data_IF_213822237142
#
_entry.id   IF_213822237142
#
_cell.length_a   1.000
_cell.length_b   1.000
_cell.length_c   1.000
_cell.angle_alpha   90.00
_cell.angle_beta   90.00
_cell.angle_gamma   90.00
#
_symmetry.space_group_name_H-M   'P 1'
#
loop_
_entity.id
_entity.type
_entity.pdbx_description
1 polymer ?
#
# COMPACT_ATOMS: atom_id res chain seq x y z
N UNK A 1 -2.50 9.28 -19.84
CA UNK A 1 -1.62 9.77 -18.68
C UNK A 1 -0.63 9.18 -18.54
N UNK A 2 0.85 9.61 -18.14
CA UNK A 2 1.52 9.11 -17.75
C UNK A 2 1.90 8.41 -16.26
N UNK A 3 1.99 6.76 -16.05
CA UNK A 3 2.02 6.91 -15.00
C UNK A 3 0.57 6.25 -14.24
N UNK A 4 -0.78 5.88 -15.32
CA UNK A 4 -1.90 5.45 -15.26
C UNK A 4 -1.90 4.66 -16.44
N UNK A 5 -2.14 3.05 -15.94
CA UNK A 5 -2.12 2.49 -17.39
C UNK A 5 -3.37 1.57 -17.35
N UNK A 6 -3.74 1.24 -18.57
CA UNK A 6 -5.03 0.58 -18.52
C UNK A 6 -4.35 -1.22 -19.48
N UNK A 7 -5.10 -2.18 -18.57
CA UNK A 7 -5.21 -3.34 -19.10
C UNK A 7 -5.63 -4.16 -20.24
N UNK A 8 -5.08 -4.31 -20.77
CA UNK A 8 -5.75 -5.27 -21.68
C UNK A 8 -5.86 -6.99 -21.54
N UNK A 9 -7.24 -7.48 -22.59
CA UNK A 9 -7.57 -8.78 -22.20
C UNK A 9 -6.53 -9.72 -21.01
N UNK A 10 -5.71 -9.78 -21.66
CA UNK A 10 -4.52 -10.99 -20.67
C UNK A 10 -4.16 -10.44 -19.38
N UNK A 11 -3.84 -9.28 -19.24
CA UNK A 11 -3.35 -8.66 -18.45
C UNK A 11 -4.69 -8.39 -16.94
N UNK A 12 -6.19 -8.20 -17.43
CA UNK A 12 -7.41 -8.71 -16.49
C UNK A 12 -7.48 -9.69 -16.00
N UNK A 13 -7.59 -11.09 -17.06
CA UNK A 13 -7.76 -12.35 -16.85
C UNK A 13 -5.87 -12.50 -15.53
N UNK A 14 -4.91 -12.45 -16.31
CA UNK A 14 -4.15 -12.16 -14.87
C UNK A 14 -3.70 -12.12 -13.60
N UNK A 15 -4.48 -10.84 -13.72
CA UNK A 15 -4.76 -9.85 -12.41
C UNK A 15 -6.29 -10.80 -11.96
N UNK A 16 -7.10 -10.85 -12.33
CA UNK A 16 -8.20 -11.72 -12.16
C UNK A 16 -7.55 -13.36 -11.33
N UNK A 17 -6.81 -13.77 -12.17
CA UNK A 17 -6.58 -15.12 -11.59
C UNK A 17 -5.45 -15.04 -10.20
N UNK A 18 -4.71 -13.91 -10.30
CA UNK A 18 -3.60 -13.57 -9.21
C UNK A 18 -5.04 -13.36 -7.89
N UNK A 19 -6.02 -12.26 -8.13
CA UNK A 19 -6.44 -11.79 -6.73
C UNK A 19 -7.33 -13.28 -6.18
N UNK A 20 -7.82 -14.00 -7.09
CA UNK A 20 -9.07 -15.23 -7.14
C UNK A 20 -8.16 -16.29 -5.94
N UNK A 21 -6.38 -16.17 -6.41
CA UNK A 21 -5.57 -17.47 -6.35
C UNK A 21 -5.43 -17.01 -4.63
N UNK A 22 -5.02 -15.50 -4.55
CA UNK A 22 -5.16 -15.03 -3.14
C UNK A 22 -6.01 -15.47 -2.30
N UNK A 23 -7.53 -14.63 -2.73
CA UNK A 23 -8.38 -15.24 -1.96
C UNK A 23 -8.31 -16.30 -1.26
N UNK A 24 -8.03 -17.61 -2.16
CA UNK A 24 -8.11 -19.40 -2.12
C UNK A 24 -7.37 -19.21 -0.50
N UNK A 25 -6.28 -18.92 -1.16
CA UNK A 25 -4.84 -18.97 -0.27
C UNK A 25 -5.51 -18.55 1.33
N UNK A 26 -5.56 -17.58 1.32
CA UNK A 26 -5.78 -16.75 2.54
C UNK A 26 -7.09 -17.27 3.63
N UNK A 27 -8.03 -18.28 2.85
CA UNK A 27 -9.38 -19.02 3.78
C UNK A 27 -8.89 -19.94 3.39
N UNK A 28 -8.10 -20.70 3.03
CA UNK A 28 -7.54 -22.06 2.71
C UNK A 28 -7.00 -22.86 4.57
N UNK A 29 -7.20 -21.98 6.15
CA UNK A 29 -6.74 -22.43 7.13
C UNK A 29 -8.02 -22.66 7.49
N UNK A 30 -8.33 -23.71 8.24
CA UNK A 30 -9.36 -24.05 9.50
C UNK A 30 -9.12 -23.11 10.41
N UNK A 31 -8.02 -22.73 10.84
CA UNK A 31 -8.03 -22.33 12.01
C UNK A 31 -8.49 -20.60 12.51
N UNK A 32 -7.95 -20.21 10.72
CA UNK A 32 -8.19 -18.57 10.71
C UNK A 32 -9.88 -18.19 9.78
N UNK A 33 -9.80 -17.24 10.26
CA UNK A 33 -11.12 -16.95 9.78
C UNK A 33 -10.95 -15.04 9.43
N UNK A 34 -10.75 -15.18 7.79
CA UNK A 34 -10.65 -13.77 7.03
C UNK A 34 -12.28 -13.47 6.38
N UNK A 35 -12.67 -11.95 6.79
CA UNK A 35 -13.65 -11.66 6.27
C UNK A 35 -13.65 -10.66 4.97
N UNK A 36 -13.97 -10.95 3.94
CA UNK A 36 -13.86 -9.53 2.72
C UNK A 36 -14.48 -8.65 2.88
N UNK A 37 -14.50 -7.40 2.67
CA UNK A 37 -14.91 -6.07 2.85
C UNK A 37 -14.54 -5.48 1.48
N UNK A 38 -15.41 -5.05 0.85
CA UNK A 38 -15.49 -3.72 -0.10
C UNK A 38 -15.62 -2.37 0.41
N UNK A 39 -14.35 -1.49 0.44
CA UNK A 39 -14.74 -0.21 1.06
C UNK A 39 -14.78 0.53 0.23
N UNK A 40 -15.14 2.24 0.22
CA UNK A 40 -15.14 3.24 -0.40
C UNK A 40 -13.95 3.53 -1.13
N UNK A 41 -13.52 4.57 -2.19
CA UNK A 41 -12.75 4.78 -2.59
C UNK A 41 -12.35 6.27 -2.27
N UNK A 42 -13.73 7.15 -2.28
CA UNK A 42 -13.38 8.35 -1.65
C UNK A 42 -13.98 8.32 -0.86
N UNK A 43 -12.91 8.94 0.34
CA UNK A 43 -13.15 8.92 1.61
C UNK A 43 -13.03 10.30 2.26
N UNK A 44 -13.88 10.51 3.75
CA UNK A 44 -13.62 11.86 4.60
C UNK A 44 -12.73 12.27 4.95
N UNK A 45 -12.08 13.52 5.00
CA UNK A 45 -10.36 13.98 5.46
C UNK A 45 -10.59 13.52 6.64
N UNK A 46 -11.77 13.46 7.70
CA UNK A 46 -11.57 12.88 9.40
C UNK A 46 -10.50 11.89 9.34
N UNK A 47 -11.13 10.81 8.49
CA UNK A 47 -10.54 9.19 8.58
C UNK A 47 -8.93 9.55 7.99
N UNK A 48 -8.60 10.71 7.44
CA UNK A 48 -7.11 10.66 7.01
C UNK A 48 -6.49 12.01 7.93
N UNK A 49 -7.32 12.38 8.52
CA UNK A 49 -6.62 13.49 9.94
C UNK A 49 -6.20 12.33 11.03
N UNK A 50 -7.48 11.71 11.62
CA UNK A 50 -7.29 10.60 12.57
C UNK A 50 -5.24 9.44 12.17
N UNK A 51 -5.42 9.12 10.86
CA UNK A 51 -4.35 8.46 10.41
C UNK A 51 -3.17 8.94 10.28
N UNK A 52 -3.35 10.17 10.25
CA UNK A 52 -2.02 11.19 10.29
C UNK A 52 -1.54 11.40 8.55
N UNK A 53 -2.12 10.71 7.86
CA UNK A 53 -2.07 11.28 6.24
C UNK A 53 -1.87 12.63 5.59
N UNK A 54 -2.92 13.32 6.03
CA UNK A 54 -3.11 14.71 5.63
C UNK A 54 -1.63 15.52 6.44
N UNK A 55 -1.38 15.08 7.52
CA UNK A 55 0.07 15.96 7.41
C UNK A 55 1.34 15.12 7.22
N UNK A 56 1.59 14.09 7.40
CA UNK A 56 2.97 13.42 7.34
C UNK A 56 2.83 13.04 6.44
N UNK A 57 2.27 12.18 5.57
CA UNK A 57 1.73 11.25 4.02
C UNK A 57 2.63 11.96 2.47
N UNK A 58 4.08 12.78 2.77
CA UNK A 58 4.66 13.25 1.93
C UNK A 58 6.05 12.71 1.60
N UNK A 59 6.47 13.02 0.45
CA UNK A 59 7.71 12.82 -0.01
C UNK A 59 8.62 14.52 -0.41
N UNK A 60 10.20 14.45 0.13
CA UNK A 60 10.55 15.76 -0.30
C UNK A 60 10.96 15.94 -1.98
N UNK A 61 10.39 16.70 -2.41
CA UNK A 61 10.67 17.41 -3.38
C UNK A 61 11.58 18.62 -3.91
N UNK A 62 12.27 18.10 -5.02
CA UNK A 62 12.89 19.50 -5.46
C UNK A 62 12.92 19.45 -6.90
N UNK A 63 12.64 21.21 -7.34
CA UNK A 63 12.85 21.23 -9.08
C UNK A 63 13.64 21.19 -9.21
N UNK A 64 14.91 21.06 -10.87
CA UNK A 64 15.88 21.71 -11.38
C UNK A 64 15.43 22.64 -11.89
N UNK A 65 16.14 23.41 -11.35
CA UNK A 65 16.29 25.18 -11.96
C UNK A 65 16.14 25.27 -13.26
N UNK A 66 16.91 24.84 -14.08
CA UNK A 66 17.41 25.29 -15.25
C UNK A 66 16.41 24.24 -16.43
N UNK A 67 15.72 23.23 -16.20
CA UNK A 67 14.85 22.31 -16.83
C UNK A 67 13.41 22.25 -16.31
N UNK A 68 13.33 22.89 -14.85
CA UNK A 68 12.08 22.64 -14.55
C UNK A 68 11.48 21.48 -13.93
N UNK A 69 11.94 20.37 -14.27
CA UNK A 69 11.71 19.01 -13.51
C UNK A 69 12.02 18.78 -12.75
N UNK A 70 11.12 17.92 -11.70
CA UNK A 70 10.83 17.81 -10.56
C UNK A 70 11.17 15.96 -9.93
N UNK A 71 11.50 16.47 -9.24
CA UNK A 71 12.34 14.91 -8.75
C UNK A 71 11.72 14.64 -7.08
N UNK A 72 11.71 13.45 -6.48
CA UNK A 72 12.08 13.24 -5.16
C UNK A 72 13.34 13.37 -4.75
N UNK A 73 13.71 13.96 -3.49
CA UNK A 73 14.78 14.66 -3.17
C UNK A 73 15.92 13.33 -2.97
N UNK A 74 15.10 12.26 -3.03
CA UNK A 74 16.83 11.19 -2.66
C UNK A 74 16.13 10.51 -3.88
N UNK A 75 15.88 10.74 -4.82
CA UNK A 75 15.60 10.38 -5.95
C UNK A 75 16.25 11.06 -7.18
N UNK A 76 16.87 12.01 -6.95
CA UNK A 76 17.66 12.66 -7.94
C UNK A 76 19.04 11.95 -8.60
N UNK A 77 18.73 12.10 -10.57
CA UNK A 77 19.92 11.27 -11.16
C UNK A 77 21.41 12.38 -10.67
N UNK A 78 21.85 10.61 -10.45
CA UNK A 78 23.33 11.86 -10.36
C UNK A 78 24.24 12.64 -11.69
N UNK A 79 23.78 12.80 -12.96
CA UNK A 79 24.24 13.47 -13.77
C UNK A 79 23.56 14.63 -13.73
N UNK A 80 23.19 15.20 -12.36
CA UNK A 80 22.35 16.33 -12.27
C UNK A 80 23.30 17.30 -10.95
N UNK A 81 23.60 18.55 -11.29
CA UNK A 81 24.33 19.30 -10.51
C UNK A 81 22.95 19.54 -8.79
N UNK A 82 23.52 19.40 -7.56
CA UNK A 82 23.13 19.75 -6.63
C UNK A 82 22.71 21.47 -6.77
N UNK A 83 23.60 22.20 -7.24
CA UNK A 83 23.35 23.38 -6.95
C UNK A 83 22.43 23.81 -7.83
N UNK A 84 22.04 22.92 -8.90
CA UNK A 84 20.73 23.75 -9.92
C UNK A 84 19.21 23.29 -9.10
N UNK A 85 19.36 22.90 -8.15
CA UNK A 85 17.80 21.89 -7.29
C UNK A 85 17.88 23.25 -6.31
N UNK A 86 16.48 22.82 -6.53
CA UNK A 86 15.51 24.14 -5.04
C UNK A 86 15.99 23.50 -3.92
N UNK A 87 15.69 24.53 -2.68
CA UNK A 87 15.79 24.00 -1.42
C UNK A 87 14.31 22.60 -1.52
N UNK A 88 14.77 21.48 -1.02
CA UNK A 88 13.31 20.51 -0.70
C UNK A 88 12.05 20.97 -0.17
N UNK A 89 11.10 20.84 -0.74
CA UNK A 89 9.59 21.30 0.22
C UNK A 89 9.06 19.79 0.00
N UNK A 90 8.02 19.48 1.52
CA UNK A 90 6.99 18.67 1.30
C UNK A 90 5.66 18.73 0.39
N UNK A 91 5.73 17.74 -0.46
CA UNK A 91 4.32 17.34 -1.34
C UNK A 91 3.61 16.28 -0.77
N UNK A 92 2.50 16.19 -0.41
CA UNK A 92 1.54 15.49 -0.10
C UNK A 92 1.21 14.65 -1.45
N UNK A 93 0.83 13.06 -0.99
CA UNK A 93 0.58 12.84 -2.25
C UNK A 93 -0.59 11.99 -1.90
N UNK A 94 -1.73 12.61 -1.13
CA UNK A 94 -3.00 12.12 -1.54
C UNK A 94 -3.51 12.73 -2.52
N UNK A 95 -4.54 12.61 -3.48
CA UNK A 95 -5.48 13.27 -4.43
C UNK A 95 -6.43 13.43 -3.38
N UNK A 96 -6.96 14.78 -3.67
CA UNK A 96 -8.26 15.76 -3.04
C UNK A 96 -8.84 16.00 -4.51
N UNK A 97 -10.14 15.83 -3.80
CA UNK A 97 -11.42 16.25 -4.87
C UNK A 97 -12.60 16.90 -4.18
N UNK A 98 -13.75 17.13 -4.79
CA UNK A 98 -14.73 17.48 -3.92
C UNK A 98 -15.75 16.59 -4.38
N UNK A 99 -17.04 17.21 -3.48
CA UNK A 99 -18.35 16.36 -3.85
C UNK A 99 -19.10 17.01 -3.33
N UNK A 100 -20.08 17.14 -4.47
CA UNK A 100 -21.56 18.08 -3.94
C UNK A 100 -21.47 19.59 -5.39
N UNK A 101 -22.01 19.88 -5.55
CA UNK A 101 -22.23 21.00 -6.44
C UNK A 101 -21.65 22.45 -5.79
N UNK A 102 -20.91 22.30 -4.66
CA UNK A 102 -20.69 23.76 -4.21
C UNK A 102 -19.25 23.33 -3.79
N UNK A 103 -17.98 23.86 -4.38
CA UNK A 103 -16.98 23.50 -3.83
C UNK A 103 -16.49 24.77 -2.51
N UNK A 104 -16.72 24.06 -1.19
CA UNK A 104 -16.02 24.98 0.11
C UNK A 104 -15.24 23.72 0.76
N UNK A 105 -14.25 24.25 1.39
CA UNK A 105 -13.48 23.32 2.55
C UNK A 105 -14.57 21.63 3.32
N UNK A 106 -15.41 22.34 3.62
CA UNK A 106 -16.22 20.73 3.66
C UNK A 106 -16.44 20.11 2.82
N UNK A 107 -16.49 20.07 1.41
CA UNK A 107 -17.10 19.65 -0.03
C UNK A 107 -15.44 18.86 -0.25
N UNK A 108 -14.16 19.11 0.47
CA UNK A 108 -13.12 18.35 0.23
C UNK A 108 -13.32 16.85 0.78
N UNK A 109 -12.67 15.91 0.00
CA UNK A 109 -12.44 14.67 -0.16
C UNK A 109 -11.46 14.25 -0.66
N UNK A 110 -10.96 12.51 0.09
CA UNK A 110 -9.49 12.37 -0.97
C UNK A 110 -10.04 11.27 -1.34
N UNK A 111 -9.27 10.63 -2.68
CA UNK A 111 -8.58 9.08 -2.77
C UNK A 111 -7.82 8.69 -2.13
N UNK A 112 -8.35 7.50 -1.73
CA UNK A 112 -7.36 7.17 -0.39
C UNK A 112 -6.30 6.12 -1.13
N UNK A 113 -5.31 6.48 -0.52
CA UNK A 113 -3.59 6.21 -0.80
C UNK A 113 -3.48 4.77 -0.20
N UNK A 114 -4.42 3.83 0.45
CA UNK A 114 -4.20 2.48 0.97
C UNK A 114 -5.78 2.36 1.10
N UNK A 115 -5.41 0.68 1.13
CA UNK A 115 -6.82 0.09 1.51
C UNK A 115 -7.23 -0.04 3.22
N UNK A 116 -6.14 0.27 4.20
CA UNK A 116 -6.13 -0.63 5.46
C UNK A 116 -7.53 0.73 5.97
N UNK A 117 -7.13 1.76 6.09
CA UNK A 117 -7.86 2.89 7.05
C UNK A 117 -9.74 2.46 6.67
N UNK A 118 -9.78 1.91 5.23
CA UNK A 118 -11.10 1.49 5.29
C UNK A 118 -11.29 0.13 6.07
N UNK A 119 -10.58 -0.86 6.53
CA UNK A 119 -10.67 -2.38 6.87
C UNK A 119 -10.92 -1.76 8.14
N UNK A 120 -9.69 -0.69 9.06
CA UNK A 120 -9.93 0.03 10.36
C UNK A 120 -11.22 0.67 10.89
N UNK A 121 -12.09 1.35 9.90
CA UNK A 121 -13.53 2.23 9.99
C UNK A 121 -14.35 1.03 10.28
N UNK A 122 -14.17 -0.40 9.72
CA UNK A 122 -15.34 -0.90 9.30
C UNK A 122 -14.89 -2.22 10.35
N UNK A 123 -13.49 -2.35 10.90
CA UNK A 123 -13.68 -3.34 12.23
C UNK A 123 -14.83 -3.34 13.47
N UNK A 124 -15.66 -2.62 13.59
CA UNK A 124 -16.36 -2.74 15.02
C UNK A 124 -18.18 -3.17 14.18
N UNK A 125 -18.16 -3.12 12.98
CA UNK A 125 -19.04 -3.40 11.67
C UNK A 125 -19.05 -4.69 11.40
N UNK A 126 -17.70 -5.04 11.06
CA UNK A 126 -17.64 -6.61 10.97
C UNK A 126 -17.68 -7.51 12.28
N UNK A 127 -16.78 -7.31 13.54
CA UNK A 127 -16.77 -7.35 15.08
C UNK A 127 -18.19 -8.10 15.17
N UNK A 128 -19.41 -6.74 15.23
CA UNK A 128 -20.24 -6.98 14.91
C UNK A 128 -21.47 -7.94 14.17
N UNK A 129 -21.36 -7.57 13.30
CA UNK A 129 -22.51 -8.59 12.50
C UNK A 129 -21.92 -10.13 12.14
N UNK A 130 -20.58 -9.91 11.90
CA UNK A 130 -19.76 -11.88 11.74
C UNK A 130 -20.27 -12.30 13.33
N UNK A 131 -20.24 -11.72 14.49
CA UNK A 131 -19.69 -11.99 15.13
C UNK A 131 -18.51 -12.60 15.58
N UNK A 132 -17.55 -12.19 14.74
CA UNK A 132 -16.41 -12.38 15.25
C UNK A 132 -15.35 -12.42 16.35
N UNK A 133 -14.48 -13.06 16.53
CA UNK A 133 -13.97 -13.31 17.69
C UNK A 133 -12.35 -13.57 17.69
N UNK A 134 -11.68 -12.51 18.24
CA UNK A 134 -9.75 -12.35 17.84
C UNK A 134 -9.69 -14.33 18.19
N UNK A 135 -8.89 -14.73 17.22
CA UNK A 135 -7.96 -14.15 16.13
C UNK A 135 -8.73 -14.00 14.73
N UNK A 136 -9.03 -13.09 13.85
CA UNK A 136 -9.99 -13.05 12.93
C UNK A 136 -9.01 -11.87 12.02
N UNK A 137 -8.96 -12.15 10.58
CA UNK A 137 -8.51 -10.73 9.72
C UNK A 137 -9.70 -10.28 9.17
N UNK A 138 -9.48 -9.59 8.39
CA UNK A 138 -10.81 -8.75 7.83
C UNK A 138 -9.85 -7.87 6.33
N UNK A 139 -10.03 -8.16 4.96
CA UNK A 139 -9.19 -8.50 4.03
C UNK A 139 -10.00 -7.32 2.44
N UNK A 140 -9.59 -6.76 2.03
CA UNK A 140 -9.82 -5.96 1.08
C UNK A 140 -8.94 -6.03 -0.44
N UNK A 141 -9.69 -6.13 -1.45
CA UNK A 141 -8.69 -6.13 -2.93
C UNK A 141 -9.43 -4.77 -3.40
N UNK A 142 -8.78 -3.70 -4.00
CA UNK A 142 -9.21 -2.44 -4.43
C UNK A 142 -7.80 -1.43 -4.61
N UNK A 143 -8.87 -0.35 -5.39
CA UNK A 143 -7.84 0.37 -6.01
C UNK A 143 -7.42 1.66 -4.99
N UNK A 144 -5.87 2.24 -5.22
CA UNK A 144 -5.20 2.84 -4.43
C UNK A 144 -5.08 4.49 -5.13
N UNK A 145 -4.00 5.00 -5.01
CA UNK A 145 -3.93 6.73 -5.69
C UNK A 145 -2.84 6.92 -4.28
N UNK A 146 -1.64 7.14 -5.04
CA UNK A 146 -0.40 7.99 -4.62
C UNK A 146 -0.27 8.89 -5.80
N UNK A 147 -0.17 10.35 -5.25
CA UNK A 147 -0.16 11.38 -6.43
C UNK A 147 1.82 11.42 -6.50
N UNK A 148 2.33 10.10 -7.06
CA UNK A 148 3.65 9.96 -6.74
C UNK A 148 4.67 11.17 -7.73
N UNK A 149 5.54 11.80 -6.86
CA UNK A 149 6.48 12.75 -7.61
C UNK A 149 7.20 12.08 -9.20
N UNK A 150 7.67 11.11 -8.51
CA UNK A 150 8.46 10.34 -9.83
C UNK A 150 8.04 9.15 -9.30
N UNK A 151 7.26 8.86 -10.73
CA UNK A 151 6.87 6.97 -10.99
C UNK A 151 7.26 6.63 -12.33
N UNK A 152 7.66 5.80 -12.13
CA UNK A 152 8.75 4.47 -12.97
C UNK A 152 8.50 3.46 -13.08
N UNK A 153 9.60 2.55 -13.51
CA UNK A 153 9.81 0.85 -13.71
C UNK A 153 8.37 0.66 -14.13
N UNK A 154 7.47 1.11 -15.08
CA UNK A 154 6.39 0.50 -15.80
C UNK A 154 5.27 0.40 -14.42
N UNK A 155 4.69 -0.63 -14.36
CA UNK A 155 3.68 -0.99 -13.23
C UNK A 155 4.10 -0.91 -12.03
N UNK A 156 5.32 -0.71 -11.27
CA UNK A 156 5.91 -1.44 -10.27
C UNK A 156 5.49 0.04 -9.34
N UNK A 157 5.70 1.37 -9.73
CA UNK A 157 5.26 2.11 -9.41
C UNK A 157 3.90 3.65 -10.15
N UNK A 158 3.22 3.50 -9.97
CA UNK A 158 2.22 4.06 -10.85
C UNK A 158 1.03 5.01 -9.79
N UNK A 159 0.35 6.13 -10.17
CA UNK A 159 -0.53 6.73 -9.35
C UNK A 159 -1.82 5.65 -8.92
N UNK A 160 -2.13 4.84 -9.79
CA UNK A 160 -3.51 4.72 -9.49
C UNK A 160 -2.92 2.76 -9.63
N UNK A 161 -2.93 1.93 -8.44
CA UNK A 161 -2.78 0.65 -8.69
C UNK A 161 -3.64 -0.03 -7.90
N UNK A 162 -3.51 -1.15 -7.66
CA UNK A 162 -4.24 -1.83 -6.46
C UNK A 162 -3.52 -2.38 -5.31
N UNK A 163 -4.36 -2.88 -4.47
CA UNK A 163 -3.80 -3.79 -3.45
C UNK A 163 -4.49 -4.41 -3.14
N UNK A 164 -3.79 -5.56 -2.50
CA UNK A 164 -4.62 -6.68 -1.92
C UNK A 164 -3.79 -6.94 -0.36
N UNK A 165 -4.88 -6.19 0.94
CA UNK A 165 -4.65 -6.13 2.15
C UNK A 165 -5.16 -6.78 3.24
N UNK A 166 -4.62 -7.46 4.16
CA UNK A 166 -5.37 -8.39 5.22
C UNK A 166 -4.82 -7.42 6.13
N UNK A 167 -5.37 -7.06 7.35
CA UNK A 167 -5.66 -6.75 8.67
C UNK A 167 -5.93 -7.64 9.38
N UNK A 168 -4.90 -8.09 9.94
CA UNK A 168 -5.32 -9.17 11.08
C UNK A 168 -5.22 -9.24 13.05
N UNK A 169 -6.32 -9.38 13.25
CA UNK A 169 -6.26 -8.94 14.30
C UNK A 169 -6.39 -9.62 15.58
N UNK A 170 -5.45 -10.03 16.55
CA UNK A 170 -4.94 -10.91 17.10
C UNK A 170 -4.85 -10.14 19.19
N UNK A 171 -4.68 -10.87 20.01
CA UNK A 171 -4.45 -10.39 21.38
C UNK A 171 -2.76 -10.32 20.91
N UNK A 172 -2.50 -9.10 21.87
CA UNK A 172 -0.72 -8.63 21.96
C UNK A 172 -0.25 -10.29 22.56
N UNK A 173 -0.41 -10.82 23.29
CA UNK A 173 0.07 -12.02 24.07
C UNK A 173 1.12 -12.91 22.60
N UNK A 174 -0.17 -12.87 22.00
CA UNK A 174 0.00 -14.13 20.90
C UNK A 174 0.69 -13.18 19.42
N UNK A 175 0.81 -11.95 19.23
CA UNK A 175 1.58 -11.41 18.06
C UNK A 175 2.59 -11.68 17.24
N UNK A 176 3.67 -12.20 18.57
CA UNK A 176 4.59 -13.02 17.54
C UNK A 176 4.52 -14.08 16.52
N UNK A 177 3.65 -14.99 17.45
CA UNK A 177 3.06 -16.51 16.90
C UNK A 177 2.54 -15.84 15.25
N UNK A 178 1.66 -15.03 15.10
CA UNK A 178 1.00 -14.69 14.62
C UNK A 178 1.70 -14.03 13.36
N UNK A 179 2.77 -13.25 13.80
CA UNK A 179 3.44 -12.02 13.06
C UNK A 179 4.48 -13.44 11.62
N UNK A 180 5.04 -14.43 12.80
CA UNK A 180 5.85 -15.63 11.72
C UNK A 180 5.00 -16.44 11.20
N UNK A 181 3.79 -16.65 11.51
CA UNK A 181 2.53 -17.42 10.55
C UNK A 181 2.67 -16.47 9.52
N UNK A 182 2.31 -15.41 9.24
CA UNK A 182 1.72 -14.50 8.44
C UNK A 182 3.38 -14.34 7.31
N UNK A 183 4.46 -14.05 7.60
CA UNK A 183 5.52 -14.02 6.79
C UNK A 183 5.88 -15.62 6.45
N UNK A 184 5.76 -16.84 6.92
CA UNK A 184 5.88 -17.70 6.50
C UNK A 184 4.87 -18.12 5.18
N UNK A 185 3.44 -17.61 5.83
CA UNK A 185 2.54 -18.03 4.74
C UNK A 185 2.23 -17.19 3.85
N UNK A 186 2.92 -16.03 3.99
CA UNK A 186 2.89 -15.11 2.33
C UNK A 186 3.96 -15.40 1.14
N UNK A 187 4.99 -16.01 2.12
CA UNK A 187 6.52 -15.85 1.80
C UNK A 187 6.05 -17.60 0.27
N UNK A 188 5.50 -18.54 1.34
CA UNK A 188 4.75 -19.93 0.75
C UNK A 188 4.12 -19.53 -0.69
N UNK A 189 3.09 -18.61 -0.81
CA UNK A 189 2.00 -18.25 -1.52
C UNK A 189 2.86 -17.75 -2.83
N UNK A 190 4.07 -16.73 -2.74
CA UNK A 190 4.23 -16.22 -4.08
C UNK A 190 5.27 -17.20 -4.43
N UNK A 191 6.16 -18.50 -3.87
CA UNK A 191 6.19 -19.87 -4.32
C UNK A 191 5.43 -20.87 -5.17
N UNK A 192 3.69 -20.48 -4.90
CA UNK A 192 3.07 -21.58 -5.08
C UNK A 192 2.34 -20.76 -6.55
N UNK A 193 2.73 -19.72 -6.46
CA UNK A 193 2.32 -18.93 -7.64
C UNK A 193 3.62 -19.13 -8.75
N UNK A 194 4.53 -19.64 -8.60
CA UNK A 194 5.90 -19.67 -9.52
C UNK A 194 6.98 -19.00 -9.44
N UNK A 195 6.87 -17.88 -8.13
CA UNK A 195 8.28 -17.27 -8.05
C UNK A 195 9.67 -17.83 -7.51
N UNK A 196 10.57 -18.19 -8.04
CA UNK A 196 11.81 -19.06 -7.72
C UNK A 196 12.42 -18.71 -6.50
N UNK A 197 12.24 -19.20 -5.60
CA UNK A 197 13.07 -19.25 -4.47
C UNK A 197 14.27 -17.99 -4.08
N UNK A 198 14.64 -18.05 -5.34
CA UNK A 198 16.13 -17.12 -5.69
C UNK A 198 15.72 -15.86 -6.14
N UNK A 199 14.46 -15.52 -6.14
CA UNK A 199 14.31 -14.39 -6.62
C UNK A 199 13.41 -13.73 -5.39
N UNK A 200 13.25 -14.18 -4.33
CA UNK A 200 12.68 -13.55 -3.21
C UNK A 200 13.68 -13.79 -1.90
N UNK A 201 13.61 -12.79 -1.13
CA UNK A 201 14.17 -12.47 -0.11
C UNK A 201 13.20 -11.90 1.25
N UNK A 202 13.34 -11.87 2.38
CA UNK A 202 12.66 -11.43 3.18
C UNK A 202 14.12 -10.48 3.82
N UNK A 203 13.39 -9.02 4.26
CA UNK A 203 14.08 -7.77 4.73
C UNK A 203 13.18 -7.37 5.83
N UNK A 204 13.93 -7.68 6.53
CA UNK A 204 13.73 -6.92 8.16
C UNK A 204 13.90 -5.30 8.14
N UNK A 205 12.87 -4.40 8.17
CA UNK A 205 13.55 -3.13 8.66
C UNK A 205 13.82 -2.81 10.23
N UNK A 206 15.08 -2.30 9.26
CA UNK A 206 16.12 -1.14 10.62
C UNK A 206 15.08 -0.24 11.99
N UNK A 207 15.33 -0.62 13.13
CA UNK A 207 14.51 0.13 14.18
C UNK A 207 14.29 1.70 13.82
N UNK A 208 15.06 2.37 12.75
CA UNK A 208 14.93 3.49 12.04
C UNK A 208 13.89 3.82 10.82
N UNK A 209 13.63 2.65 10.45
CA UNK A 209 12.64 2.38 9.39
C UNK A 209 11.01 2.15 10.33
N UNK A 210 11.07 2.04 11.21
CA UNK A 210 9.89 1.39 11.73
C UNK A 210 8.71 2.54 11.96
N UNK A 211 7.75 2.30 11.27
CA UNK A 211 6.29 3.25 11.89
C UNK A 211 6.17 3.26 13.48
N UNK A 212 6.05 4.14 13.81
CA UNK A 212 6.22 4.94 15.53
C UNK A 212 5.12 4.11 15.73
N UNK A 213 4.05 3.02 15.22
CA UNK A 213 3.31 1.90 15.76
C UNK A 213 3.35 0.59 15.75
N UNK A 214 5.05 0.68 14.65
CA UNK A 214 4.73 -0.78 14.69
C UNK A 214 6.04 -1.25 15.25
N UNK A 215 6.16 -2.59 15.52
CA UNK A 215 7.36 -3.24 16.64
C UNK A 215 8.14 -4.37 15.97
N UNK A 216 7.70 -4.78 14.18
CA UNK A 216 8.51 -5.47 13.53
C UNK A 216 7.74 -5.03 12.25
N UNK A 217 8.82 -4.65 11.46
CA UNK A 217 8.51 -4.81 10.22
C UNK A 217 9.29 -6.06 8.98
N UNK A 218 8.48 -6.37 8.06
CA UNK A 218 9.44 -7.16 6.95
C UNK A 218 8.94 -7.26 5.68
N UNK A 219 9.49 -7.13 4.99
CA UNK A 219 8.91 -7.16 3.41
C UNK A 219 9.20 -8.21 2.93
N UNK A 220 9.11 -8.90 1.86
CA UNK A 220 8.98 -9.88 1.13
C UNK A 220 9.35 -9.13 0.23
N UNK A 221 10.37 -9.38 -0.91
CA UNK A 221 11.12 -8.66 -1.56
C UNK A 221 11.54 -9.68 -2.83
N UNK A 222 11.37 -8.95 -4.39
CA UNK A 222 11.74 -9.63 -5.40
C UNK A 222 13.07 -8.87 -5.99
N UNK A 223 13.23 -10.04 -6.91
CA UNK A 223 14.56 -9.34 -7.42
C UNK A 223 14.21 -9.02 -9.17
N UNK A 224 14.02 -7.81 -8.93
CA UNK A 224 13.40 -7.08 -10.32
C UNK A 224 14.95 -7.22 -11.17
N UNK A 225 14.86 -6.58 -12.36
CA UNK A 225 15.82 -5.84 -13.29
C UNK A 225 16.66 -5.64 -13.39
N UNK A 226 16.17 -4.06 -12.38
CA UNK A 226 16.83 -2.84 -11.56
C UNK A 226 17.35 -3.52 -10.29
N UNK A 227 17.21 -4.50 -9.62
CA UNK A 227 17.44 -4.64 -8.38
C UNK A 227 16.29 -5.09 -7.62
N UNK A 228 16.86 -5.76 -6.12
CA UNK A 228 15.08 -6.17 -5.14
C UNK A 228 14.70 -4.73 -5.18
N UNK A 229 13.25 -5.22 -5.36
CA UNK A 229 12.18 -4.75 -4.86
C UNK A 229 10.63 -5.01 -4.21
N UNK A 230 9.68 -4.51 -3.22
CA UNK A 230 9.44 -4.63 -2.16
C UNK A 230 8.03 -5.20 -3.01
N UNK A 231 7.46 -6.39 -2.34
CA UNK A 231 6.24 -6.84 -3.50
C UNK A 231 4.85 -6.93 -1.85
N UNK A 232 5.79 -7.00 -0.75
CA UNK A 232 4.59 -7.44 0.50
C UNK A 232 5.36 -6.94 1.99
N UNK A 233 4.80 -6.11 2.16
CA UNK A 233 4.90 -5.44 3.63
C UNK A 233 3.99 -6.46 4.90
N UNK A 234 4.84 -6.93 5.82
CA UNK A 234 3.79 -7.20 6.88
C UNK A 234 4.60 -7.09 8.25
#
# INVERSE_FOLDING_TARGET
LRSSYDYGPLGVLLKNNISNNWWKDINNDNEITIYPVDTAIIQSSEVWKASGHLAEFSDPMVDHKPTGQRFRADQVPDDINKEDLTEPRQFNLMFETNIGPVQNENSTVYLRPETAQGIFVNFENVLRTMRAKVPFGIANIGKSFRNEITPGQFIFRTREFEQMEIEFFCKQEDQGEWFDYWVNKRMEWYKNIGIPDSSLRLREHENNELAHYASKTVDIEFLYPWGWGELEGI
#
